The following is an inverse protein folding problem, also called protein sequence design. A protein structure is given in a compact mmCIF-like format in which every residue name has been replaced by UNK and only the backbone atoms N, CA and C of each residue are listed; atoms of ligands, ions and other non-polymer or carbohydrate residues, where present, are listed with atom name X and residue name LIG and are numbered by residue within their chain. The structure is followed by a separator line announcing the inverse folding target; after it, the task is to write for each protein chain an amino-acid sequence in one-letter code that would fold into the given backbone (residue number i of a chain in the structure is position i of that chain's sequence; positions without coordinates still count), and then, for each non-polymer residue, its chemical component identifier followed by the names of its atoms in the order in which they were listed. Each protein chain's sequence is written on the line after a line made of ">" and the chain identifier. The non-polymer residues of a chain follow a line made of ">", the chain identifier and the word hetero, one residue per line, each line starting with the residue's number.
data_IF_413870633789
#
_entry.id   IF_413870633789
#
_cell.length_a   1.000
_cell.length_b   1.000
_cell.length_c   1.000
_cell.angle_alpha   90.00
_cell.angle_beta   90.00
_cell.angle_gamma   90.00
#
_symmetry.space_group_name_H-M   'P 1'
#
loop_
_entity.id
_entity.type
_entity.pdbx_description
1 polymer ?
#
# COMPACT_ATOMS: atom_id res chain seq x y z
N UNK A 1 15.33 23.10 -21.45
CA UNK A 1 15.12 23.11 -19.95
C UNK A 1 15.06 24.92 -19.34
N UNK A 2 15.98 25.30 -20.00
CA UNK A 2 15.46 27.05 -19.89
C UNK A 2 14.19 27.45 -20.26
N UNK A 3 13.61 27.00 -21.01
CA UNK A 3 12.32 27.26 -22.24
C UNK A 3 10.97 26.94 -21.39
N UNK A 4 11.11 26.83 -20.11
CA UNK A 4 9.71 26.82 -19.55
C UNK A 4 9.48 27.92 -19.39
N UNK A 5 7.58 28.30 -19.02
CA UNK A 5 7.58 29.47 -18.92
C UNK A 5 7.63 30.29 -18.03
N UNK A 6 7.67 29.60 -16.40
CA UNK A 6 8.25 30.07 -15.40
C UNK A 6 9.68 29.87 -14.54
N UNK A 7 10.52 29.26 -15.78
CA UNK A 7 11.99 28.64 -15.51
C UNK A 7 12.50 29.31 -14.50
N UNK A 8 13.12 29.17 -13.16
CA UNK A 8 14.25 29.82 -12.27
C UNK A 8 15.11 29.16 -12.42
N UNK A 9 16.17 30.05 -12.52
CA UNK A 9 17.37 29.15 -12.58
C UNK A 9 17.95 28.89 -10.90
N UNK A 10 17.86 27.36 -10.46
CA UNK A 10 18.48 27.26 -9.34
C UNK A 10 20.08 27.01 -8.85
N UNK A 11 20.47 27.39 -7.58
CA UNK A 11 22.23 26.80 -7.89
C UNK A 11 21.96 25.25 -7.97
N UNK A 12 22.93 24.86 -8.23
CA UNK A 12 22.93 23.32 -8.64
C UNK A 12 23.72 22.23 -7.06
N UNK A 13 23.08 21.67 -7.24
CA UNK A 13 23.42 20.33 -5.89
C UNK A 13 23.18 19.34 -6.51
N UNK A 14 24.20 18.35 -6.13
CA UNK A 14 24.17 17.24 -6.66
C UNK A 14 23.20 16.64 -5.58
N UNK A 15 22.58 15.61 -6.54
CA UNK A 15 21.97 14.82 -6.01
C UNK A 15 22.03 13.76 -4.71
N UNK A 16 21.42 13.33 -3.50
CA UNK A 16 22.11 12.10 -2.75
C UNK A 16 21.63 11.05 -3.61
N UNK A 17 22.89 9.92 -3.50
CA UNK A 17 22.05 8.75 -4.18
C UNK A 17 21.01 7.85 -3.36
N UNK A 18 19.97 7.49 -3.91
CA UNK A 18 19.06 7.12 -3.72
C UNK A 18 18.86 5.59 -2.39
N UNK A 19 20.11 5.27 -2.85
CA UNK A 19 20.10 3.91 -1.62
C UNK A 19 20.96 4.44 -0.48
N UNK A 20 21.47 5.74 -0.52
CA UNK A 20 21.93 6.37 0.72
C UNK A 20 20.74 6.93 1.71
N UNK A 21 19.31 7.19 1.14
CA UNK A 21 18.35 8.05 1.61
C UNK A 21 17.15 6.62 1.99
N UNK A 22 17.15 5.75 0.93
CA UNK A 22 16.34 4.51 1.26
C UNK A 22 17.12 3.48 1.22
N UNK A 23 17.81 3.19 2.36
CA UNK A 23 18.71 2.31 3.48
C UNK A 23 18.30 1.01 3.59
N UNK A 24 17.02 0.67 3.45
CA UNK A 24 15.96 -0.47 3.49
C UNK A 24 15.75 -1.24 2.07
N UNK A 25 15.97 -0.58 0.98
CA UNK A 25 15.91 -0.55 -0.41
C UNK A 25 16.51 -1.32 -0.97
N UNK A 26 16.08 -2.43 -1.72
CA UNK A 26 16.92 -3.35 -2.27
C UNK A 26 17.02 -2.67 -4.23
N UNK A 27 17.64 -3.03 -5.03
CA UNK A 27 18.17 -2.41 -5.84
C UNK A 27 16.98 -2.69 -7.01
N UNK A 28 16.06 -3.34 -6.94
CA UNK A 28 14.53 -3.48 -7.79
C UNK A 28 13.73 -2.25 -7.38
N UNK A 29 13.90 -2.24 -6.07
CA UNK A 29 12.81 -1.29 -5.24
C UNK A 29 13.68 0.61 -5.94
N UNK A 30 14.62 0.53 -5.57
CA UNK A 30 15.92 1.81 -6.27
C UNK A 30 15.53 2.31 -7.81
N UNK A 31 15.58 1.13 -8.51
CA UNK A 31 15.12 1.14 -9.79
C UNK A 31 13.94 1.56 -10.31
N UNK A 32 13.00 1.72 -9.57
CA UNK A 32 11.55 1.36 -9.63
C UNK A 32 11.05 3.32 -9.54
N UNK A 33 11.98 3.31 -8.09
CA UNK A 33 11.94 5.15 -7.45
C UNK A 33 12.38 5.71 -8.02
N UNK A 34 13.92 5.42 -9.10
CA UNK A 34 14.90 6.26 -10.41
C UNK A 34 13.90 6.51 -10.95
N UNK A 35 13.05 5.78 -11.48
CA UNK A 35 11.99 6.30 -12.95
C UNK A 35 10.76 6.84 -12.43
N UNK A 36 10.57 6.51 -11.63
CA UNK A 36 9.23 7.66 -10.95
C UNK A 36 9.42 8.81 -10.73
N UNK A 37 10.63 9.19 -9.90
CA UNK A 37 10.99 10.38 -8.98
C UNK A 37 12.15 10.79 -11.03
N UNK A 38 11.90 10.58 -11.77
CA UNK A 38 12.72 11.48 -13.20
C UNK A 38 11.86 12.43 -13.21
N UNK A 39 12.55 14.27 -12.82
CA UNK A 39 12.30 15.00 -13.46
C UNK A 39 11.67 15.48 -14.72
N UNK A 40 12.22 14.59 -15.65
CA UNK A 40 11.67 14.82 -17.11
C UNK A 40 10.74 14.34 -17.84
N UNK A 41 9.46 14.67 -17.87
CA UNK A 41 8.21 13.82 -17.48
C UNK A 41 7.80 12.62 -18.89
N UNK A 42 8.72 12.98 -19.67
CA UNK A 42 9.09 12.35 -20.80
C UNK A 42 9.26 10.75 -20.89
N UNK A 43 9.91 10.79 -19.91
CA UNK A 43 10.91 9.63 -19.58
C UNK A 43 10.53 8.98 -18.49
N UNK A 44 9.75 9.46 -17.68
CA UNK A 44 9.03 9.46 -16.22
C UNK A 44 8.26 8.35 -16.84
N UNK A 45 8.15 7.08 -15.28
CA UNK A 45 7.79 5.86 -15.95
C UNK A 45 5.97 6.20 -15.55
N UNK A 46 5.40 5.39 -15.97
CA UNK A 46 3.78 5.39 -16.09
C UNK A 46 3.30 4.05 -15.00
N UNK A 47 2.11 4.07 -15.16
CA UNK A 47 1.75 2.96 -14.09
C UNK A 47 1.55 1.74 -14.58
N UNK A 48 1.37 1.51 -15.98
CA UNK A 48 1.90 -0.19 -16.83
C UNK A 48 3.20 -0.13 -17.11
N UNK A 49 3.87 0.68 -17.08
CA UNK A 49 5.59 0.24 -16.77
C UNK A 49 5.96 0.14 -15.66
N UNK A 50 5.36 0.55 -14.77
CA UNK A 50 5.90 0.55 -13.20
C UNK A 50 5.53 -0.63 -12.64
N UNK A 51 4.42 -1.23 -12.81
CA UNK A 51 3.94 -2.31 -12.64
C UNK A 51 4.20 -3.42 -12.98
N UNK A 52 5.34 -3.79 -14.47
CA UNK A 52 5.92 -4.50 -15.16
C UNK A 52 7.34 -4.78 -14.53
N UNK A 53 7.81 -3.52 -13.60
CA UNK A 53 9.39 -3.57 -13.30
C UNK A 53 9.37 -5.08 -12.42
N UNK A 54 10.83 -5.29 -12.14
CA UNK A 54 11.04 -6.43 -11.49
C UNK A 54 10.47 -6.81 -9.95
N UNK A 55 10.57 -5.35 -8.76
CA UNK A 55 10.08 -4.87 -7.98
C UNK A 55 8.59 -5.73 -7.68
N UNK A 56 7.85 -5.74 -8.53
CA UNK A 56 6.57 -6.59 -8.48
C UNK A 56 6.21 -7.45 -8.80
N UNK A 57 7.37 -8.09 -9.20
CA UNK A 57 7.48 -9.70 -9.38
C UNK A 57 8.41 -10.33 -8.57
N UNK A 58 9.69 -10.14 -7.97
CA UNK A 58 10.90 -10.43 -7.16
C UNK A 58 9.95 -10.91 -5.90
N UNK A 59 10.65 -11.66 -5.21
CA UNK A 59 10.97 -11.96 -3.31
C UNK A 59 11.35 -10.35 -2.76
N UNK A 60 11.04 -10.15 -2.04
CA UNK A 60 9.40 -10.43 -1.30
C UNK A 60 8.04 -10.19 -1.99
N UNK A 61 7.11 -11.12 -2.07
CA UNK A 61 5.89 -10.64 -2.79
C UNK A 61 5.22 -9.95 -1.89
N UNK A 62 4.19 -8.79 -2.10
CA UNK A 62 3.73 -8.16 -1.42
C UNK A 62 2.59 -8.84 -0.54
N UNK A 63 2.55 -8.42 1.06
CA UNK A 63 1.48 -8.85 1.90
C UNK A 63 0.48 -9.26 1.59
N UNK A 64 -0.52 -10.28 2.04
CA UNK A 64 -1.92 -10.74 1.48
C UNK A 64 -2.44 -9.22 2.93
N UNK A 65 -3.69 -9.21 2.18
CA UNK A 65 -4.57 -8.15 2.70
C UNK A 65 -4.93 -8.28 4.49
N UNK A 66 -5.02 -9.87 4.69
CA UNK A 66 -5.28 -10.41 6.39
C UNK A 66 -3.98 -10.25 6.93
N UNK A 67 -2.80 -9.83 6.82
CA UNK A 67 -1.42 -9.98 7.31
C UNK A 67 -0.85 -8.59 7.49
N UNK A 68 -1.54 -7.62 6.84
CA UNK A 68 -1.57 -5.90 7.00
C UNK A 68 -1.42 -5.99 8.71
N UNK A 69 -0.87 -5.25 9.18
CA UNK A 69 -1.19 -4.42 10.49
C UNK A 69 -1.98 -3.53 10.49
N UNK A 70 -2.64 -3.84 11.76
CA UNK A 70 -4.08 -2.84 11.55
C UNK A 70 -3.70 -1.53 12.98
N UNK A 71 -3.97 -0.59 12.83
CA UNK A 71 -3.80 0.36 14.12
C UNK A 71 -4.62 -0.49 15.00
N UNK A 72 -4.31 -0.58 16.38
CA UNK A 72 -4.66 -1.05 17.88
C UNK A 72 -6.20 -0.89 18.10
N UNK A 73 -6.78 0.39 17.39
CA UNK A 73 -8.42 0.87 17.80
C UNK A 73 -9.26 0.19 16.70
N UNK A 74 -8.61 0.11 15.44
CA UNK A 74 -9.28 -0.84 14.77
C UNK A 74 -9.66 -2.00 15.03
N UNK A 75 -8.07 -2.79 15.64
CA UNK A 75 -8.21 -4.41 15.80
C UNK A 75 -9.41 -4.80 16.77
N UNK A 76 -9.55 -3.86 17.65
CA UNK A 76 -10.66 -4.03 19.35
C UNK A 76 -11.96 -4.30 18.47
N UNK A 77 -12.38 -3.06 17.05
CA UNK A 77 -13.59 -3.45 16.57
C UNK A 77 -14.23 -5.02 16.12
N UNK A 78 -13.19 -5.25 15.22
CA UNK A 78 -13.38 -6.56 14.29
C UNK A 78 -13.76 -7.90 15.21
N UNK A 79 -12.94 -7.83 17.27
CA UNK A 79 -13.43 -8.55 18.29
C UNK A 79 -14.65 -8.72 19.07
N UNK A 80 -15.47 -7.66 18.62
CA UNK A 80 -16.42 -7.52 18.98
C UNK A 80 -17.59 -8.44 18.04
N UNK A 81 -18.06 -9.74 18.39
CA UNK A 81 -19.23 -9.99 17.96
C UNK A 81 -20.59 -9.68 18.52
N UNK A 82 -21.21 -8.96 18.35
CA UNK A 82 -22.35 -8.14 18.58
C UNK A 82 -23.26 -9.11 19.63
N UNK A 83 -23.44 -8.63 20.98
CA UNK A 83 -24.35 -9.37 21.38
C UNK A 83 -25.86 -9.68 21.60
N UNK A 84 -25.89 -8.40 20.62
CA UNK A 84 -27.47 -8.77 20.12
C UNK A 84 -27.88 -9.68 19.31
N UNK A 85 -26.80 -10.60 18.72
CA UNK A 85 -27.99 -11.42 18.09
C UNK A 85 -28.34 -13.15 18.97
N UNK A 86 -27.91 -12.97 20.24
CA UNK A 86 -27.60 -14.16 21.03
C UNK A 86 -29.36 -14.43 21.82
N UNK A 87 -30.00 -12.99 21.98
CA UNK A 87 -31.57 -13.30 22.58
C UNK A 87 -32.38 -13.95 22.28
N UNK A 88 -32.51 -13.72 20.30
CA UNK A 88 -33.67 -14.52 19.13
C UNK A 88 -33.70 -15.70 18.85
N UNK A 89 -32.55 -15.95 19.38
CA UNK A 89 -32.61 -18.30 19.36
C UNK A 89 -33.05 -18.34 20.40
N UNK A 90 -33.37 -18.12 21.82
CA UNK A 90 -34.31 -18.81 22.24
C UNK A 90 -35.60 -18.61 22.54
N UNK A 91 -36.58 -18.14 21.62
CA UNK A 91 -37.83 -18.14 21.60
C UNK A 91 -38.22 -19.27 20.91
N UNK A 92 -37.90 -20.09 20.30
CA UNK A 92 -38.56 -20.69 19.08
C UNK A 92 -38.60 -22.15 19.66
N UNK A 93 -38.57 -22.39 20.87
CA UNK A 93 -38.29 -23.90 21.45
C UNK A 93 -39.31 -24.48 22.07
N UNK A 94 -40.89 -24.28 21.84
CA UNK A 94 -41.92 -24.20 22.48
C UNK A 94 -42.69 -25.41 21.85
N UNK A 95 -43.48 -26.66 21.60
CA UNK A 95 -44.26 -27.24 21.58
C UNK A 95 -44.63 -27.83 20.26
N UNK A 96 -44.48 -29.69 19.84
CA UNK A 96 -44.71 -30.36 19.05
C UNK A 96 -44.42 -31.57 19.95
N UNK A 97 -45.67 -32.32 20.01
CA UNK A 97 -46.62 -32.90 19.47
C UNK A 97 -47.65 -34.04 20.94
N UNK A 98 -48.78 -34.02 20.50
CA UNK A 98 -50.03 -35.16 21.06
C UNK A 98 -49.56 -36.63 20.74
N UNK A 99 -49.48 -37.29 21.94
CA UNK A 99 -50.76 -38.23 22.50
C UNK A 99 -50.72 -38.60 23.52
#
# INVERSE_FOLDING_TARGET
>A
VTSLSDYIQFKAFPGTPLNHIFTAAGDDLLALLGGLLSLNPLVRLNCSEALQMPYFRNKPHPSLGSQLPLPSHVMQKVERPSLKRKLADKLEGGDHLTY
#
